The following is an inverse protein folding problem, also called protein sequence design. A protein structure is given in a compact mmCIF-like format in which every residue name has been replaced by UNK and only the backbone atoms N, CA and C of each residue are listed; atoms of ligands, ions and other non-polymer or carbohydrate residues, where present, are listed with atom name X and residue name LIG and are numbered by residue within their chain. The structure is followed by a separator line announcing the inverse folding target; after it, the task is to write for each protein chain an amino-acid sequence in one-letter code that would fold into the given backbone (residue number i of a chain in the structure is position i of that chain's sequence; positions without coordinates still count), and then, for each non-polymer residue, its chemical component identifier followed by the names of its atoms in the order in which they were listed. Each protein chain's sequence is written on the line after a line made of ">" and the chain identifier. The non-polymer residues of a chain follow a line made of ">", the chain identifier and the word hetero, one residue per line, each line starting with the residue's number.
data_IF_703859862383
#
_entry.id   IF_703859862383
#
_cell.length_a   1.000
_cell.length_b   1.000
_cell.length_c   1.000
_cell.angle_alpha   90.00
_cell.angle_beta   90.00
_cell.angle_gamma   90.00
#
_symmetry.space_group_name_H-M   'P 1'
#
loop_
_entity.id
_entity.type
_entity.pdbx_description
1 polymer ?
#
# COMPACT_ATOMS: atom_id res chain seq x y z
N UNK A 1 -7.87 1.51 -13.82
CA UNK A 1 -8.00 2.77 -13.06
C UNK A 1 -7.20 3.84 -13.15
N UNK A 2 -6.94 5.12 -13.17
CA UNK A 2 -5.78 5.95 -13.49
C UNK A 2 -5.53 6.60 -11.95
N UNK A 3 -4.09 6.48 -11.83
CA UNK A 3 -3.49 7.05 -10.91
C UNK A 3 -4.09 8.68 -10.84
N UNK A 4 -4.36 8.96 -9.48
CA UNK A 4 -4.40 10.21 -9.68
C UNK A 4 -3.68 11.50 -8.08
N UNK A 5 -2.45 10.86 -7.51
CA UNK A 5 -1.61 11.28 -6.67
C UNK A 5 -0.77 11.65 -7.77
N UNK A 6 0.63 12.55 -6.40
CA UNK A 6 2.00 12.55 -7.13
C UNK A 6 2.78 10.95 -6.67
N UNK A 7 1.61 10.54 -5.45
CA UNK A 7 2.04 8.71 -4.94
C UNK A 7 0.51 8.18 -4.73
N UNK A 8 0.78 6.92 -5.82
CA UNK A 8 -0.42 6.50 -5.02
C UNK A 8 -0.15 4.99 -5.00
N UNK A 9 -0.84 4.52 -3.80
CA UNK A 9 -0.24 2.83 -3.07
C UNK A 9 -1.71 2.60 -3.76
N UNK A 10 -1.41 1.01 -3.98
CA UNK A 10 -2.68 -0.19 -4.41
C UNK A 10 -2.32 -0.89 -4.04
N UNK A 11 -2.28 -1.43 -2.29
CA UNK A 11 -2.44 -1.83 -1.43
C UNK A 11 -3.66 -3.65 -2.45
N UNK A 12 -2.34 -4.81 -2.58
CA UNK A 12 -2.87 -5.95 -2.87
C UNK A 12 -3.56 -5.64 -4.25
N UNK A 13 -3.25 -4.80 -5.49
CA UNK A 13 -3.97 -4.66 -6.67
C UNK A 13 -4.67 -3.36 -6.80
N UNK A 14 -5.27 -3.02 -5.25
CA UNK A 14 -6.42 -1.88 -4.95
C UNK A 14 -7.57 -2.04 -5.33
N UNK A 15 -8.09 -3.73 -5.78
CA UNK A 15 -9.52 -4.03 -6.16
C UNK A 15 -10.14 -4.42 -5.12
N UNK A 16 -9.59 -5.65 -4.68
CA UNK A 16 -9.96 -7.11 -3.86
C UNK A 16 -9.15 -7.23 -2.41
N UNK A 17 -9.79 -6.53 -0.67
CA UNK A 17 -8.79 -6.66 -0.16
C UNK A 17 -8.69 -7.90 0.48
N UNK A 18 -7.52 -8.21 1.41
CA UNK A 18 -7.51 -9.63 2.17
C UNK A 18 -8.49 -9.58 3.36
N UNK A 19 -9.13 -10.44 3.32
CA UNK A 19 -10.37 -10.96 4.49
C UNK A 19 -12.02 -10.03 3.93
N UNK A 20 -11.99 -9.54 2.53
CA UNK A 20 -12.95 -8.91 2.58
C UNK A 20 -14.14 -9.48 1.80
N UNK A 21 -13.60 -10.75 0.76
CA UNK A 21 -14.64 -11.53 0.34
C UNK A 21 -14.77 -10.67 -0.80
N UNK A 22 -16.05 -10.81 -1.01
CA UNK A 22 -16.69 -9.88 -2.19
C UNK A 22 -17.26 -8.64 -2.12
N UNK A 23 -16.86 -8.45 -0.21
CA UNK A 23 -17.64 -7.17 0.10
C UNK A 23 -16.80 -5.93 -0.14
N UNK A 24 -17.43 -4.84 -1.20
CA UNK A 24 -16.58 -4.12 -1.42
C UNK A 24 -16.80 -2.57 -0.89
N UNK A 25 -17.73 -2.69 0.21
CA UNK A 25 -17.58 -1.43 1.45
C UNK A 25 -16.74 -2.23 2.46
N UNK A 26 -16.08 -3.59 3.05
CA UNK A 26 -15.47 -3.82 3.59
C UNK A 26 -13.93 -3.43 2.80
N UNK A 27 -13.59 -3.96 1.52
CA UNK A 27 -12.41 -3.42 0.82
C UNK A 27 -12.33 -1.59 0.54
N UNK A 28 -13.21 -1.18 0.36
CA UNK A 28 -13.17 0.23 0.61
C UNK A 28 -12.77 1.18 2.21
N UNK A 29 -13.35 0.46 3.02
CA UNK A 29 -12.92 1.10 4.55
C UNK A 29 -11.66 0.78 4.82
N UNK A 30 -10.73 -0.47 3.86
CA UNK A 30 -9.20 -0.96 4.40
C UNK A 30 -8.36 0.23 3.88
N UNK A 31 -8.90 1.38 3.02
CA UNK A 31 -8.09 2.44 2.56
C UNK A 31 -8.14 3.24 4.24
N UNK A 32 -9.12 3.79 4.73
CA UNK A 32 -8.84 4.29 5.96
C UNK A 32 -8.17 3.26 6.95
N UNK A 33 -8.22 2.09 7.39
CA UNK A 33 -7.43 1.20 7.73
C UNK A 33 -6.02 0.98 7.97
N UNK A 34 -5.57 1.12 6.69
CA UNK A 34 -4.02 0.98 6.52
C UNK A 34 -3.26 2.51 6.68
N UNK A 35 -4.65 3.20 6.30
CA UNK A 35 -3.93 5.12 6.43
C UNK A 35 -3.45 4.59 8.08
N UNK A 36 -4.64 4.63 8.97
CA UNK A 36 -4.50 4.80 10.24
C UNK A 36 -3.71 3.80 10.88
N UNK A 37 -3.33 2.59 10.32
CA UNK A 37 -2.12 1.85 10.93
C UNK A 37 -0.61 2.40 10.26
N UNK A 38 -0.71 3.21 9.20
CA UNK A 38 0.64 3.57 8.92
C UNK A 38 1.27 5.17 9.97
N UNK A 39 0.31 5.39 10.83
CA UNK A 39 0.63 6.76 11.27
C UNK A 39 1.39 6.46 12.38
N UNK A 40 1.22 4.80 12.79
CA UNK A 40 1.75 3.93 14.15
C UNK A 40 2.93 3.44 13.47
N UNK A 41 2.60 2.47 12.24
CA UNK A 41 3.42 1.38 11.75
C UNK A 41 4.60 1.93 11.34
N UNK A 42 5.95 1.57 11.86
CA UNK A 42 6.98 2.12 10.84
C UNK A 42 7.67 0.39 10.23
N UNK A 43 8.78 0.68 8.85
CA UNK A 43 8.96 -0.55 8.26
C UNK A 43 8.66 -0.94 7.26
N UNK A 44 7.35 -0.61 6.80
CA UNK A 44 6.04 -0.96 5.72
C UNK A 44 6.49 -0.53 4.20
N UNK A 45 6.78 -1.28 3.84
CA UNK A 45 7.33 -0.71 2.25
C UNK A 45 6.60 -0.80 1.04
N UNK A 46 6.02 0.02 0.55
CA UNK A 46 5.58 -0.05 -0.79
C UNK A 46 6.41 -0.54 -1.88
N UNK A 47 6.57 -0.64 -2.75
CA UNK A 47 7.50 -1.47 -4.40
C UNK A 47 6.68 -0.66 -5.07
N UNK A 48 7.65 0.36 -5.95
CA UNK A 48 7.32 1.16 -7.36
C UNK A 48 6.95 0.48 -8.32
N UNK A 49 6.20 0.25 -9.33
CA UNK A 49 5.75 -0.10 -10.34
C UNK A 49 5.57 0.53 -11.17
N UNK A 50 5.65 -0.27 -12.87
CA UNK A 50 6.06 0.85 -13.99
C UNK A 50 4.96 1.88 -14.48
N UNK A 51 3.66 1.03 -13.97
CA UNK A 51 1.99 2.47 -13.85
C UNK A 51 1.35 1.01 -13.49
N UNK A 52 -0.31 1.75 -13.40
CA UNK A 52 -1.02 1.23 -13.06
C UNK A 52 -1.58 -0.17 -13.56
N UNK A 53 -1.00 -0.03 -14.59
CA UNK A 53 -1.83 -2.30 -15.22
C UNK A 53 -0.40 -2.98 -14.81
N UNK A 54 0.61 -2.54 -14.52
CA UNK A 54 1.72 -3.49 -13.91
C UNK A 54 2.19 -3.61 -11.97
N UNK A 55 0.30 -3.37 -11.58
CA UNK A 55 0.29 -3.70 -10.14
C UNK A 55 0.91 -5.43 -9.53
N UNK A 56 1.86 -5.28 -9.35
CA UNK A 56 2.35 -6.94 -8.77
C UNK A 56 3.85 -6.75 -7.49
N UNK A 57 3.69 -8.08 -7.16
CA UNK A 57 4.62 -8.29 -5.71
C UNK A 57 6.31 -7.74 -6.13
N UNK A 58 6.57 -7.90 -7.22
CA UNK A 58 8.02 -7.99 -8.06
C UNK A 58 7.95 -6.89 -8.60
N UNK A 59 7.26 -5.29 -8.31
CA UNK A 59 7.85 -4.31 -8.67
C UNK A 59 9.22 -3.91 -7.81
N UNK A 60 9.86 -3.43 -8.53
CA UNK A 60 11.67 -3.02 -8.05
C UNK A 60 11.79 -1.89 -8.57
N UNK A 61 11.19 -0.78 -8.91
CA UNK A 61 11.53 0.52 -9.37
C UNK A 61 11.88 1.57 -8.43
N UNK A 62 12.29 0.63 -7.29
CA UNK A 62 12.31 1.72 -5.83
C UNK A 62 11.23 1.37 -4.63
N UNK A 63 11.22 1.70 -3.52
CA UNK A 63 10.94 1.69 -2.41
C UNK A 63 10.64 2.67 -1.59
N UNK A 64 9.51 2.55 -0.94
CA UNK A 64 8.85 3.94 0.03
C UNK A 64 7.89 3.57 1.36
N UNK A 65 8.22 3.75 2.12
CA UNK A 65 7.25 3.10 3.29
C UNK A 65 5.73 4.12 3.42
N UNK A 66 4.70 3.24 3.77
CA UNK A 66 3.80 3.37 2.73
C UNK A 66 3.00 4.26 4.34
N UNK A 67 2.32 5.17 3.82
CA UNK A 67 1.33 6.27 4.46
C UNK A 67 2.61 7.33 5.47
N UNK A 68 2.10 7.65 6.52
CA UNK A 68 2.64 8.46 7.43
C UNK A 68 2.37 10.11 7.15
N UNK A 69 2.61 10.87 8.06
CA UNK A 69 1.79 12.13 8.20
C UNK A 69 3.92 12.99 8.19
N UNK A 70 4.61 12.81 8.23
CA UNK A 70 5.80 13.12 7.52
C UNK A 70 6.13 13.65 5.98
N UNK A 71 5.36 14.33 5.73
CA UNK A 71 5.82 14.81 4.15
C UNK A 71 6.72 15.85 4.04
N UNK A 72 7.26 15.60 5.97
CA UNK A 72 8.37 17.13 5.76
C UNK A 72 9.68 16.58 6.13
N UNK A 73 10.27 15.79 6.14
CA UNK A 73 11.51 15.47 6.23
C UNK A 73 12.57 14.66 4.87
N UNK A 74 11.73 14.86 3.73
CA UNK A 74 12.55 14.47 2.23
C UNK A 74 11.97 15.65 1.54
N UNK A 75 12.24 15.91 0.60
CA UNK A 75 11.93 16.21 -0.76
C UNK A 75 10.55 14.80 -1.12
N UNK A 76 9.67 15.43 -1.20
CA UNK A 76 7.73 14.46 -1.06
C UNK A 76 8.60 13.27 -1.71
N UNK A 77 7.41 12.41 -0.85
CA UNK A 77 7.87 10.61 -1.88
C UNK A 77 7.08 10.83 -3.09
N UNK A 78 8.74 10.10 -3.93
CA UNK A 78 8.80 10.06 -4.96
C UNK A 78 7.54 9.83 -6.03
N UNK A 79 7.19 10.22 -6.83
CA UNK A 79 6.36 10.35 -7.50
C UNK A 79 6.07 9.13 -8.29
N UNK A 80 4.41 8.38 -8.37
CA UNK A 80 4.15 7.35 -9.44
C UNK A 80 3.08 6.03 -8.70
N UNK A 81 3.54 4.98 -8.49
CA UNK A 81 2.29 4.27 -8.25
C UNK A 81 3.17 2.87 -7.38
N UNK A 82 2.49 2.49 -6.48
CA UNK A 82 3.26 1.52 -5.42
C UNK A 82 2.38 0.50 -4.84
N UNK A 83 3.00 -1.38 -5.41
CA UNK A 83 2.23 -2.22 -4.74
C UNK A 83 2.67 -2.44 -3.04
N UNK A 84 1.05 -3.25 -2.08
CA UNK A 84 1.94 -3.48 -1.06
C UNK A 84 1.36 -4.90 -0.92
N UNK A 85 1.50 -5.44 -0.20
CA UNK A 85 1.08 -6.73 0.65
C UNK A 85 0.29 -6.02 1.80
N UNK A 86 -0.87 -6.45 2.20
CA UNK A 86 -1.37 -6.73 3.62
C UNK A 86 -2.01 -7.94 3.96
N UNK A 87 -2.63 -8.09 5.11
CA UNK A 87 -2.36 -9.10 5.89
C UNK A 87 -4.00 -8.89 5.71
N UNK A 88 -4.91 -10.14 5.99
CA UNK A 88 -6.24 -10.24 6.03
C UNK A 88 -6.69 -9.91 7.33
N UNK A 89 -6.37 -9.29 8.25
CA UNK A 89 -6.77 -9.16 9.80
C UNK A 89 -6.00 -8.14 10.52
N UNK A 90 -6.46 -7.32 11.40
CA UNK A 90 -5.30 -6.30 12.01
C UNK A 90 -4.38 -7.51 12.83
N UNK A 91 -3.37 -6.63 13.08
CA UNK A 91 -2.94 -5.33 12.04
C UNK A 91 -2.33 -5.89 10.74
N UNK A 92 -3.38 -5.13 10.10
CA UNK A 92 -3.14 -5.15 8.57
C UNK A 92 -1.38 -5.27 8.01
N UNK A 93 -1.05 -4.11 8.17
CA UNK A 93 0.50 -3.34 8.41
C UNK A 93 1.15 -3.92 8.77
N UNK A 94 1.66 -5.17 8.77
CA UNK A 94 1.90 -6.55 9.52
C UNK A 94 2.91 -7.07 8.52
N UNK A 95 4.36 -7.68 9.11
CA UNK A 95 4.90 -8.25 8.02
C UNK A 95 4.56 -9.81 7.61
N UNK A 96 3.86 -10.24 6.75
CA UNK A 96 3.11 -11.50 6.57
C UNK A 96 4.53 -12.12 6.45
N UNK A 97 4.95 -13.34 7.20
CA UNK A 97 5.93 -14.06 7.38
C UNK A 97 6.54 -14.48 5.97
N UNK A 98 7.72 -13.67 5.50
CA UNK A 98 8.79 -14.22 4.65
C UNK A 98 9.34 -15.42 5.42
N UNK A 99 8.14 -16.34 4.76
CA UNK A 99 8.62 -17.85 4.24
C UNK A 99 9.97 -17.93 3.54
N UNK A 100 11.29 -18.09 3.88
CA UNK A 100 12.20 -18.25 2.79
C UNK A 100 11.89 -19.66 1.65
#
# INVERSE_FOLDING_TARGET
>A
FKNIGTTDFYPNGGTSQPGCGWSLSCSHQRAVDYFKESLKAKGYFANRCADVDNLHAECSLGRVEIGGFEARRLKGKPGGVYFVHTAPNKPFLRSGGTTR
#
